data_IF_636250577783
#
_entry.id   IF_636250577783
#
_cell.length_a   1.000
_cell.length_b   1.000
_cell.length_c   1.000
_cell.angle_alpha   90.00
_cell.angle_beta   90.00
_cell.angle_gamma   90.00
#
_symmetry.space_group_name_H-M   'P 1'
#
loop_
_entity.id
_entity.type
_entity.pdbx_description
1 polymer ?
#
# COMPACT_ATOMS: atom_id res chain seq x y z
N UNK A 1 -40.24 11.19 48.07
CA UNK A 1 -39.30 11.95 47.83
C UNK A 1 -38.22 10.77 47.72
N UNK A 2 -37.42 10.20 46.57
CA UNK A 2 -36.00 10.01 46.53
C UNK A 2 -35.46 8.78 45.55
N UNK A 3 -34.69 9.98 44.32
CA UNK A 3 -33.48 9.27 43.88
C UNK A 3 -33.15 8.16 43.13
N UNK A 4 -33.92 7.90 41.69
CA UNK A 4 -33.23 7.00 40.66
C UNK A 4 -31.71 7.26 40.26
N UNK A 5 -31.12 6.02 40.73
CA UNK A 5 -30.29 6.50 39.77
C UNK A 5 -30.10 5.85 38.55
N UNK A 6 -29.79 7.02 37.32
CA UNK A 6 -29.37 6.46 35.91
C UNK A 6 -28.32 6.34 35.99
N UNK A 7 -27.91 4.81 35.94
CA UNK A 7 -26.60 4.44 35.08
C UNK A 7 -26.38 4.89 33.62
N UNK A 8 -25.49 5.85 33.96
CA UNK A 8 -24.90 6.46 32.80
C UNK A 8 -23.91 5.65 31.98
N UNK A 9 -24.40 5.27 30.89
CA UNK A 9 -23.49 4.31 29.87
C UNK A 9 -23.03 5.41 28.93
N UNK A 10 -21.93 5.17 29.40
CA UNK A 10 -20.40 6.11 28.74
C UNK A 10 -20.46 5.30 27.18
N UNK A 11 -21.52 5.79 26.25
CA UNK A 11 -21.10 5.85 24.93
C UNK A 11 -18.92 6.03 24.63
N UNK A 12 -18.43 4.95 24.47
CA UNK A 12 -17.00 5.14 24.17
C UNK A 12 -17.06 5.04 22.29
N UNK A 13 -16.81 5.95 21.75
CA UNK A 13 -16.87 6.36 20.20
C UNK A 13 -15.13 5.66 19.96
N UNK A 14 -15.07 4.60 19.40
CA UNK A 14 -13.65 4.62 19.00
C UNK A 14 -13.37 4.68 17.92
N UNK A 15 -12.15 6.27 17.90
CA UNK A 15 -11.86 6.62 16.30
C UNK A 15 -11.40 5.74 15.66
N UNK A 16 -12.75 5.31 14.18
CA UNK A 16 -11.59 4.80 13.78
C UNK A 16 -10.67 5.97 12.56
N UNK A 17 -9.51 5.18 11.91
CA UNK A 17 -8.51 6.46 11.68
C UNK A 17 -8.98 6.46 10.02
N UNK A 18 -9.33 7.77 9.53
CA UNK A 18 -10.43 7.90 8.79
C UNK A 18 -8.93 7.99 6.67
N UNK A 19 -7.49 7.58 7.31
CA UNK A 19 -6.83 7.26 6.66
C UNK A 19 -6.31 5.79 6.34
N UNK A 20 -6.96 5.02 6.41
CA UNK A 20 -6.44 3.27 6.71
C UNK A 20 -6.35 3.33 4.78
N UNK A 21 -5.18 3.04 4.19
CA UNK A 21 -4.84 2.38 3.25
C UNK A 21 -5.75 0.54 2.76
N UNK A 22 -5.82 1.17 2.03
CA UNK A 22 -6.65 -0.38 1.87
C UNK A 22 -6.53 -1.46 1.93
N UNK A 23 -6.38 -2.71 3.15
CA UNK A 23 -5.67 -4.25 3.02
C UNK A 23 -5.11 -4.61 2.16
N UNK A 24 -5.93 -5.07 0.61
CA UNK A 24 -5.14 -5.56 -0.33
C UNK A 24 -4.60 -3.66 -1.80
N UNK A 25 -4.34 -3.08 -0.71
CA UNK A 25 -3.94 -2.17 -1.73
C UNK A 25 -2.85 -2.63 -2.36
N UNK A 26 -1.50 -2.51 -1.75
CA UNK A 26 -0.33 -3.82 -2.52
C UNK A 26 -0.66 -4.72 -3.08
N UNK A 27 -1.23 -5.56 -3.15
CA UNK A 27 -1.51 -6.72 -4.02
C UNK A 27 -2.00 -5.65 -5.64
N UNK A 28 -3.69 -4.84 -5.27
CA UNK A 28 -3.92 -4.31 -6.18
C UNK A 28 -2.65 -3.85 -7.17
N UNK A 29 -1.50 -2.87 -6.85
CA UNK A 29 -0.70 -1.92 -7.12
C UNK A 29 0.25 -2.94 -7.80
N UNK A 30 0.46 -4.12 -7.29
CA UNK A 30 1.29 -4.94 -7.97
C UNK A 30 0.65 -5.49 -9.07
N UNK A 31 -0.70 -5.81 -9.44
CA UNK A 31 -1.50 -6.59 -10.50
C UNK A 31 -1.00 -5.38 -11.38
N UNK A 32 -1.68 -4.14 -11.51
CA UNK A 32 -0.95 -2.92 -12.03
C UNK A 32 0.35 -2.72 -13.08
N UNK A 33 1.29 -2.85 -11.77
CA UNK A 33 2.67 -2.92 -12.13
C UNK A 33 3.16 -4.08 -13.10
N UNK A 34 2.93 -5.41 -12.56
CA UNK A 34 2.90 -6.56 -13.78
C UNK A 34 2.10 -6.25 -15.07
N UNK A 35 1.07 -5.82 -14.86
CA UNK A 35 0.05 -5.38 -16.51
C UNK A 35 0.91 -4.32 -17.38
N UNK A 36 1.24 -3.23 -16.54
CA UNK A 36 1.86 -2.49 -17.57
C UNK A 36 3.81 -2.63 -18.04
N UNK A 37 4.36 -3.70 -17.71
CA UNK A 37 5.97 -4.02 -17.95
C UNK A 37 5.90 -5.74 -18.34
N UNK A 38 6.31 -5.76 -19.62
CA UNK A 38 6.40 -6.85 -20.50
C UNK A 38 7.58 -7.75 -19.67
N UNK A 39 7.59 -8.65 -18.90
CA UNK A 39 8.30 -9.80 -17.86
C UNK A 39 9.99 -9.57 -18.28
N UNK A 40 9.85 -9.90 -19.56
CA UNK A 40 11.24 -10.27 -20.42
C UNK A 40 11.94 -8.80 -21.00
N UNK A 41 11.00 -7.51 -21.27
CA UNK A 41 11.04 -6.40 -21.79
C UNK A 41 11.89 -5.41 -20.67
N UNK A 42 12.20 -4.20 -21.34
CA UNK A 42 12.54 -2.96 -20.14
C UNK A 42 11.63 -2.71 -19.11
N UNK A 43 12.12 -2.67 -17.80
CA UNK A 43 11.23 -2.63 -16.67
C UNK A 43 11.37 -0.95 -16.13
N UNK A 44 10.24 -0.90 -14.90
CA UNK A 44 10.02 0.33 -14.45
C UNK A 44 9.87 -0.66 -12.95
N UNK A 45 10.39 0.93 -11.78
CA UNK A 45 10.47 0.73 -9.97
C UNK A 45 8.76 1.61 -10.30
N UNK A 46 8.20 1.06 -8.94
CA UNK A 46 7.52 2.37 -8.40
C UNK A 46 7.11 2.84 -6.93
N UNK A 47 6.93 3.36 -6.30
CA UNK A 47 7.36 3.81 -4.87
C UNK A 47 5.90 4.23 -5.21
N UNK A 48 4.95 4.02 -3.61
CA UNK A 48 3.56 4.66 -3.62
C UNK A 48 3.26 5.24 -1.91
N UNK A 49 2.99 6.33 -1.75
CA UNK A 49 3.16 6.84 -0.22
C UNK A 49 1.73 7.69 -0.25
N UNK A 50 1.37 7.21 0.80
CA UNK A 50 0.40 7.85 1.62
C UNK A 50 0.49 8.50 3.24
N UNK A 51 0.00 10.04 3.17
CA UNK A 51 0.50 9.61 4.62
C UNK A 51 1.82 10.51 5.18
N UNK A 52 2.95 10.46 3.93
CA UNK A 52 4.18 10.13 4.44
C UNK A 52 4.65 8.61 4.73
N UNK A 53 4.17 7.10 4.18
CA UNK A 53 4.42 5.96 4.70
C UNK A 53 4.33 5.46 3.25
N UNK A 54 5.41 5.09 2.98
CA UNK A 54 5.29 3.85 1.72
C UNK A 54 4.41 2.79 2.29
N UNK A 55 3.72 2.53 1.03
CA UNK A 55 2.18 1.99 1.07
C UNK A 55 2.47 0.75 -0.26
N UNK A 56 3.41 0.86 -0.90
CA UNK A 56 3.55 -0.34 -2.06
C UNK A 56 5.21 0.16 -2.72
N UNK A 57 6.03 -0.50 -2.67
CA UNK A 57 7.56 -0.62 -3.44
C UNK A 57 8.03 -1.64 -4.07
N UNK A 58 7.79 -1.78 -5.88
CA UNK A 58 7.74 -2.46 -6.21
C UNK A 58 8.41 -2.66 -8.20
N UNK A 59 8.21 -3.37 -8.66
CA UNK A 59 8.40 -3.06 -9.90
C UNK A 59 8.67 -4.35 -10.82
N UNK A 60 8.28 -4.03 -12.07
CA UNK A 60 8.11 -5.14 -13.08
C UNK A 60 9.26 -5.29 -14.35
N UNK A 61 9.42 -5.75 -15.25
CA UNK A 61 10.58 -5.90 -16.18
C UNK A 61 12.05 -6.32 -15.93
N UNK A 62 12.78 -5.89 -16.54
CA UNK A 62 14.26 -6.31 -16.37
C UNK A 62 15.01 -4.70 -16.46
N UNK A 63 16.39 -4.90 -15.31
CA UNK A 63 17.06 -3.48 -15.79
C UNK A 63 18.34 -3.60 -16.56
N UNK A 64 18.22 -4.93 -16.95
CA UNK A 64 19.48 -5.45 -18.05
C UNK A 64 18.97 -6.87 -18.46
N UNK A 65 17.98 -6.57 -20.13
CA UNK A 65 17.90 -7.41 -20.58
C UNK A 65 18.72 -8.39 -20.77
N UNK A 66 20.14 -8.19 -21.48
CA UNK A 66 21.14 -8.91 -21.51
C UNK A 66 21.56 -9.76 -20.65
N UNK A 67 21.61 -9.05 -18.91
CA UNK A 67 22.12 -9.45 -18.10
C UNK A 67 20.99 -10.07 -17.44
N UNK A 68 19.62 -10.57 -17.72
CA UNK A 68 18.36 -10.59 -17.12
C UNK A 68 18.44 -9.91 -15.68
N UNK A 69 18.95 -9.09 -15.92
CA UNK A 69 18.68 -8.81 -14.39
C UNK A 69 17.29 -7.84 -14.20
N UNK A 70 16.47 -8.18 -13.10
CA UNK A 70 15.08 -8.19 -13.01
C UNK A 70 15.20 -6.35 -12.00
N UNK A 71 14.45 -5.46 -12.47
CA UNK A 71 13.71 -4.37 -11.64
C UNK A 71 13.34 -4.77 -10.56
N UNK A 72 13.90 -3.98 -9.61
CA UNK A 72 13.69 -4.05 -8.10
C UNK A 72 13.68 -2.76 -7.08
N UNK A 73 12.66 -2.52 -6.45
CA UNK A 73 13.10 -1.11 -5.51
C UNK A 73 14.49 -0.56 -5.63
N UNK A 74 15.27 -1.18 -4.98
CA UNK A 74 16.51 -0.76 -4.96
C UNK A 74 17.22 -0.82 -6.06
N UNK A 75 17.27 -0.32 -7.77
CA UNK A 75 17.29 -0.60 -9.00
C UNK A 75 17.91 0.69 -8.63
N UNK A 76 18.86 1.38 -9.68
CA UNK A 76 19.33 2.68 -9.64
C UNK A 76 19.30 3.11 -10.77
N UNK A 77 18.65 4.13 -11.34
CA UNK A 77 18.20 4.83 -12.45
C UNK A 77 18.92 6.30 -12.65
#
# INVERSE_FOLDING_TARGET
>A
MNFKHSAAAALVVLSVPVHAVEPDFAAKAEAIVEAAYPASGPGGAVIVTEGGKVVYAGGAGMADIAKGVPITPDTVF
#
